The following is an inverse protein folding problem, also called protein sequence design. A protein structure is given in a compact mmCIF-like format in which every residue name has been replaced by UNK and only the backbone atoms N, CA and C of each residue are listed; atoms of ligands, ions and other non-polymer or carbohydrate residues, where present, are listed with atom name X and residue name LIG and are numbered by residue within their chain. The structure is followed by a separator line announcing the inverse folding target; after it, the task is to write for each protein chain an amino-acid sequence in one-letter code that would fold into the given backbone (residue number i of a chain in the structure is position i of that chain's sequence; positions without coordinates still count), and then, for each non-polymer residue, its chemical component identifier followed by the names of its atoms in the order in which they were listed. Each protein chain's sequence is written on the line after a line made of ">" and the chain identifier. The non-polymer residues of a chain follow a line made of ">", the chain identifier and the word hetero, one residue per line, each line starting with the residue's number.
data_IF_239505543718
#
_entry.id   IF_239505543718
#
_cell.length_a   1.000
_cell.length_b   1.000
_cell.length_c   1.000
_cell.angle_alpha   90.00
_cell.angle_beta   90.00
_cell.angle_gamma   90.00
#
_symmetry.space_group_name_H-M   'P 1'
#
loop_
_entity.id
_entity.type
_entity.pdbx_description
1 polymer ?
#
# COMPACT_ATOMS: atom_id res chain seq x y z
N UNK A 1 -15.49 16.49 -9.74
CA UNK A 1 -15.09 16.16 -11.10
C UNK A 1 -14.28 15.30 -11.77
N UNK A 2 -13.87 14.43 -10.82
CA UNK A 2 -13.01 12.98 -11.04
C UNK A 2 -13.53 12.12 -11.61
N UNK A 3 -15.35 11.99 -10.98
CA UNK A 3 -16.09 10.84 -11.26
C UNK A 3 -16.40 11.33 -12.98
N UNK A 4 -17.02 12.26 -13.53
CA UNK A 4 -17.50 12.57 -14.61
C UNK A 4 -16.70 12.31 -15.42
N UNK A 5 -15.37 12.83 -15.04
CA UNK A 5 -14.25 12.40 -16.09
C UNK A 5 -14.05 10.95 -16.86
N UNK A 6 -13.96 10.50 -15.61
CA UNK A 6 -14.10 8.63 -15.39
C UNK A 6 -15.34 8.05 -16.00
N UNK A 7 -16.35 8.59 -16.40
CA UNK A 7 -18.14 8.84 -17.26
C UNK A 7 -17.64 8.77 -18.00
N UNK A 8 -17.17 9.74 -18.63
CA UNK A 8 -16.39 10.08 -20.37
C UNK A 8 -15.77 9.68 -20.96
N UNK A 9 -14.41 8.84 -19.92
CA UNK A 9 -13.33 8.06 -20.54
C UNK A 9 -14.43 6.67 -20.77
N UNK A 10 -15.16 6.21 -20.11
CA UNK A 10 -15.48 5.00 -20.12
C UNK A 10 -16.86 5.04 -21.37
N UNK A 11 -17.32 6.15 -21.47
CA UNK A 11 -18.43 6.36 -22.41
C UNK A 11 -17.94 6.59 -24.26
N UNK A 12 -16.85 6.76 -23.68
CA UNK A 12 -15.88 7.40 -25.29
C UNK A 12 -15.10 6.04 -25.80
N UNK A 13 -15.07 4.77 -25.51
CA UNK A 13 -14.25 3.58 -25.23
C UNK A 13 -13.19 3.77 -26.20
N UNK A 14 -12.36 4.61 -25.62
CA UNK A 14 -10.74 5.11 -26.42
C UNK A 14 -9.69 4.56 -24.83
N UNK A 15 -8.25 4.38 -25.85
CA UNK A 15 -7.39 3.94 -24.55
C UNK A 15 -6.72 5.41 -23.85
N UNK A 16 -6.53 5.52 -23.05
CA UNK A 16 -6.91 6.96 -21.93
C UNK A 16 -5.32 7.12 -21.68
N UNK A 17 -4.49 7.92 -21.34
CA UNK A 17 -2.91 7.81 -20.60
C UNK A 17 -3.29 8.65 -19.76
N UNK A 18 -3.05 8.65 -18.47
CA UNK A 18 -3.09 9.81 -17.25
C UNK A 18 -2.06 9.86 -16.55
N UNK A 19 -0.98 11.34 -17.10
CA UNK A 19 -0.32 11.39 -16.03
C UNK A 19 -0.78 12.34 -14.75
N UNK A 20 -0.21 12.32 -13.89
CA UNK A 20 -0.45 13.08 -12.56
C UNK A 20 0.26 13.01 -11.49
N UNK A 21 0.69 13.75 -10.95
CA UNK A 21 1.64 14.01 -9.58
C UNK A 21 0.47 13.96 -8.32
N UNK A 22 -0.92 13.68 -8.40
CA UNK A 22 -1.93 13.77 -6.90
C UNK A 22 -2.31 11.85 -7.80
N UNK A 23 -2.17 11.43 -6.16
CA UNK A 23 -1.74 10.34 -5.75
C UNK A 23 -3.67 9.49 -5.94
N UNK A 24 -4.52 10.44 -5.30
CA UNK A 24 -5.65 10.55 -5.06
C UNK A 24 -6.42 9.95 -6.58
N UNK A 25 -6.09 11.46 -7.45
CA UNK A 25 -6.63 11.02 -8.88
C UNK A 25 -6.13 9.34 -9.62
N UNK A 26 -5.03 9.36 -9.56
CA UNK A 26 -4.65 7.94 -10.06
C UNK A 26 -5.32 6.73 -9.76
N UNK A 27 -5.65 6.84 -8.07
CA UNK A 27 -6.49 5.53 -7.55
C UNK A 27 -7.92 5.65 -7.45
N UNK A 28 -8.45 6.80 -8.17
CA UNK A 28 -9.97 7.12 -8.22
C UNK A 28 -10.25 7.06 -9.91
N UNK A 29 -9.30 7.36 -10.71
CA UNK A 29 -9.85 7.17 -12.01
C UNK A 29 -9.09 6.09 -12.72
N UNK A 30 -8.07 5.40 -12.68
CA UNK A 30 -7.23 5.14 -13.41
C UNK A 30 -7.56 3.00 -13.46
N UNK A 31 -7.65 2.52 -14.04
CA UNK A 31 -8.07 1.03 -14.30
C UNK A 31 -6.38 -0.13 -13.70
N UNK A 32 -5.61 0.97 -14.42
CA UNK A 32 -3.94 0.42 -14.12
C UNK A 32 -3.38 1.57 -13.37
N UNK A 33 -2.04 1.78 -12.84
CA UNK A 33 -1.36 2.75 -12.13
C UNK A 33 -0.08 2.03 -12.13
N UNK A 34 0.65 2.82 -13.16
CA UNK A 34 2.26 2.99 -13.09
C UNK A 34 3.04 3.78 -12.02
N UNK A 35 3.22 3.53 -11.10
CA UNK A 35 4.51 4.40 -10.27
C UNK A 35 5.75 4.48 -10.17
N UNK A 36 6.61 5.58 -10.83
CA UNK A 36 7.65 6.09 -11.84
C UNK A 36 8.36 6.74 -10.35
N UNK A 37 9.57 6.09 -10.47
CA UNK A 37 10.78 7.34 -9.85
C UNK A 37 12.06 7.24 -10.79
N UNK A 38 12.54 8.36 -10.98
CA UNK A 38 13.80 8.62 -11.57
C UNK A 38 13.69 8.63 -13.48
N UNK A 39 12.36 7.94 -13.80
CA UNK A 39 12.32 7.48 -15.30
C UNK A 39 12.00 5.97 -15.45
N UNK A 40 12.56 5.18 -13.97
CA UNK A 40 11.92 3.73 -14.03
C UNK A 40 10.72 3.62 -12.98
N UNK A 41 9.86 2.73 -14.08
CA UNK A 41 8.96 2.34 -13.27
C UNK A 41 8.86 1.22 -12.12
N UNK A 42 8.37 2.09 -10.65
CA UNK A 42 8.56 0.66 -9.36
C UNK A 42 7.48 -0.16 -9.89
N UNK A 43 6.24 0.17 -10.01
CA UNK A 43 5.19 -1.43 -9.78
C UNK A 43 3.72 -0.48 -10.81
N UNK A 44 3.43 -1.57 -11.54
CA UNK A 44 2.35 -1.49 -11.86
C UNK A 44 1.44 -2.52 -11.29
N UNK A 45 0.25 -2.16 -11.30
CA UNK A 45 -1.18 -2.63 -10.49
C UNK A 45 -2.03 -2.13 -10.63
N UNK A 46 -3.46 -2.92 -10.32
CA UNK A 46 -4.63 -2.17 -10.05
C UNK A 46 -4.70 -0.85 -8.72
N UNK A 47 -5.34 0.10 -8.99
CA UNK A 47 -5.40 0.85 -7.30
C UNK A 47 -5.65 0.07 -6.36
N UNK A 48 -6.13 -0.74 -6.55
CA UNK A 48 -6.28 -1.60 -4.82
C UNK A 48 -5.07 -2.36 -4.59
N UNK A 49 -4.42 -2.76 -5.24
CA UNK A 49 -3.32 -4.49 -5.33
C UNK A 49 -1.96 -3.03 -5.13
N UNK A 50 -2.05 -1.95 -5.94
CA UNK A 50 -0.67 -1.21 -5.33
C UNK A 50 -0.86 -0.37 -4.36
N UNK A 51 -1.81 -0.07 -3.68
CA UNK A 51 -2.48 0.89 -2.11
C UNK A 51 -2.41 -0.56 -1.29
N UNK A 52 -2.74 -1.64 -1.69
CA UNK A 52 -3.02 -2.38 -0.16
C UNK A 52 -1.45 -3.39 -0.26
N UNK A 53 -0.53 -2.93 -1.61
CA UNK A 53 0.29 -4.22 -1.44
C UNK A 53 1.36 -3.48 -2.39
N UNK A 54 1.73 -2.85 -1.71
CA UNK A 54 2.92 -1.60 -2.33
C UNK A 54 4.12 -3.33 -2.19
N UNK A 55 5.18 -2.82 -3.77
CA UNK A 55 6.25 -3.58 -4.00
C UNK A 55 7.68 -3.73 -3.43
N UNK A 56 7.40 -2.19 -2.50
CA UNK A 56 9.01 -1.48 -1.91
C UNK A 56 8.52 -0.76 -0.48
N UNK A 57 9.01 0.14 0.07
CA UNK A 57 8.82 1.86 1.34
C UNK A 57 8.85 2.77 0.21
N UNK A 58 8.97 2.75 -1.19
CA UNK A 58 9.28 3.97 -1.72
C UNK A 58 7.89 3.89 -2.24
N UNK A 59 7.37 2.81 -2.74
CA UNK A 59 5.78 3.07 -3.30
C UNK A 59 4.64 2.81 -2.25
N UNK A 60 5.19 2.88 -1.34
CA UNK A 60 3.98 2.54 0.17
C UNK A 60 3.92 4.08 0.82
N UNK A 61 5.61 4.63 0.65
CA UNK A 61 5.44 6.35 1.16
C UNK A 61 4.80 6.88 -0.24
N UNK A 62 4.54 6.89 -1.07
CA UNK A 62 4.17 7.68 -2.36
C UNK A 62 2.76 7.31 -2.38
N UNK A 63 2.41 6.28 -1.65
CA UNK A 63 0.69 6.45 -2.16
C UNK A 63 0.35 6.31 -1.26
N UNK A 64 0.04 7.15 -0.56
CA UNK A 64 -1.02 7.75 0.80
C UNK A 64 -0.96 7.29 2.21
N UNK A 65 0.28 8.19 2.57
CA UNK A 65 0.87 8.41 3.39
C UNK A 65 0.79 6.82 4.53
N UNK A 66 2.11 6.47 4.55
CA UNK A 66 2.21 5.00 5.34
C UNK A 66 2.92 5.04 6.89
N UNK A 67 2.59 5.29 7.81
CA UNK A 67 3.58 4.57 9.08
C UNK A 67 4.33 3.63 9.07
N UNK A 68 5.67 4.02 9.19
CA UNK A 68 6.81 3.13 9.36
C UNK A 68 7.29 2.82 10.76
N UNK A 69 7.17 1.46 11.14
CA UNK A 69 7.77 0.74 12.77
C UNK A 69 8.73 -0.32 12.57
N UNK A 70 10.09 0.18 12.92
CA UNK A 70 10.56 -0.78 13.01
C UNK A 70 10.53 -1.78 13.75
N UNK A 71 10.65 -3.82 13.32
CA UNK A 71 10.38 -4.66 13.65
C UNK A 71 11.34 -5.65 13.74
N UNK A 72 11.11 -6.65 14.25
CA UNK A 72 12.04 -7.85 14.00
C UNK A 72 11.04 -9.28 13.78
N UNK A 73 11.89 -9.99 12.35
CA UNK A 73 11.41 -10.74 12.27
C UNK A 73 11.07 -12.22 12.95
N UNK A 74 10.48 -12.63 13.77
CA UNK A 74 10.72 -13.63 14.99
C UNK A 74 10.23 -14.91 14.31
N UNK A 75 8.87 -15.30 13.67
CA UNK A 75 8.50 -16.46 12.37
C UNK A 75 8.25 -16.38 11.07
N UNK A 76 8.58 -17.44 10.19
CA UNK A 76 8.16 -17.15 9.02
C UNK A 76 7.44 -18.37 8.70
N UNK A 77 6.10 -18.39 8.28
CA UNK A 77 5.54 -19.45 8.09
C UNK A 77 4.56 -19.82 6.76
N UNK A 78 5.25 -20.23 5.64
CA UNK A 78 4.95 -20.25 4.50
C UNK A 78 4.68 -18.94 3.80
N UNK A 79 3.55 -18.36 3.83
CA UNK A 79 2.55 -17.43 3.69
C UNK A 79 2.58 -16.23 4.23
N UNK A 80 2.86 -16.51 5.31
CA UNK A 80 2.88 -15.46 6.18
C UNK A 80 3.96 -15.02 7.20
N UNK A 81 3.97 -14.02 8.19
CA UNK A 81 5.43 -13.66 9.04
C UNK A 81 4.76 -13.11 10.49
N UNK A 82 5.34 -13.32 11.30
CA UNK A 82 5.33 -12.58 12.79
C UNK A 82 6.56 -11.77 12.70
N UNK A 83 6.23 -10.45 12.85
CA UNK A 83 7.33 -9.55 13.16
C UNK A 83 6.65 -9.29 14.82
N UNK A 84 8.11 -8.89 15.65
CA UNK A 84 7.89 -8.22 16.89
C UNK A 84 7.99 -6.78 16.57
N UNK A 85 7.45 -5.83 17.02
CA UNK A 85 7.45 -4.40 17.07
C UNK A 85 7.32 -3.77 18.32
N UNK A 86 8.53 -2.41 18.62
CA UNK A 86 8.79 -1.88 20.08
C UNK A 86 7.27 -0.88 19.69
N UNK A 87 6.22 -1.56 20.24
CA UNK A 87 5.08 -0.63 20.67
C UNK A 87 3.63 -1.15 20.84
N UNK A 88 3.62 -1.88 19.32
CA UNK A 88 2.37 -3.40 19.13
C UNK A 88 2.69 -4.19 19.57
N UNK A 89 4.00 -5.05 19.91
CA UNK A 89 4.61 -6.25 20.27
C UNK A 89 4.11 -7.07 18.77
N UNK A 90 4.02 -8.28 19.37
CA UNK A 90 3.59 -9.05 17.82
C UNK A 90 2.40 -9.24 16.94
N UNK A 91 3.10 -8.97 15.61
CA UNK A 91 1.80 -8.96 14.61
C UNK A 91 2.03 -10.52 13.55
N UNK A 92 0.99 -10.63 13.04
CA UNK A 92 1.16 -11.35 12.07
C UNK A 92 0.41 -10.73 10.58
N UNK A 93 1.15 -10.72 9.68
CA UNK A 93 1.36 -10.23 8.49
C UNK A 93 1.38 -11.16 6.95
N UNK A 94 0.63 -10.95 5.92
CA UNK A 94 1.33 -11.68 4.77
C UNK A 94 2.66 -11.28 4.22
N UNK A 95 2.76 -12.46 3.62
CA UNK A 95 4.77 -12.03 3.46
C UNK A 95 4.34 -11.63 1.74
N UNK A 96 5.37 -10.50 1.89
CA UNK A 96 5.35 -9.88 0.35
C UNK A 96 5.90 -10.98 -0.56
N UNK A 97 5.37 -10.66 -1.37
CA UNK A 97 5.97 -12.08 -3.16
C UNK A 97 7.09 -12.05 -2.99
N UNK A 98 7.64 -10.89 -3.27
CA UNK A 98 9.01 -10.60 -2.90
C UNK A 98 10.22 -10.89 -2.24
N UNK A 99 9.57 -10.96 -1.20
CA UNK A 99 10.11 -11.02 0.27
C UNK A 99 11.20 -11.92 0.29
N UNK A 100 13.03 -11.80 0.64
CA UNK A 100 14.00 -12.88 1.17
C UNK A 100 14.18 -12.15 1.98
N UNK A 101 14.44 -13.14 3.17
CA UNK A 101 15.33 -12.93 4.92
C UNK A 101 16.61 -13.11 4.28
N UNK A 102 16.80 -11.45 5.00
CA UNK A 102 18.09 -11.33 4.61
C UNK A 102 18.56 -10.28 6.31
N UNK A 103 18.56 -11.65 7.21
CA UNK A 103 18.54 -11.37 8.74
C UNK A 103 17.03 -11.04 9.60
N UNK A 104 17.02 -10.79 10.82
CA UNK A 104 15.80 -10.65 11.40
C UNK A 104 15.26 -8.92 11.58
N UNK A 105 16.23 -8.15 11.18
CA UNK A 105 15.73 -6.58 11.15
C UNK A 105 14.20 -6.31 9.82
N UNK A 106 13.36 -5.98 10.52
CA UNK A 106 12.24 -5.14 9.30
C UNK A 106 11.67 -4.06 9.58
N UNK A 107 10.50 -4.00 8.89
CA UNK A 107 10.02 -2.49 8.74
C UNK A 107 8.41 -2.58 8.80
N UNK A 108 7.31 -2.73 9.94
CA UNK A 108 6.22 -2.34 9.45
C UNK A 108 5.67 -1.61 8.81
N UNK A 109 4.81 -1.15 7.93
CA UNK A 109 4.05 -0.52 7.13
C UNK A 109 2.51 -0.67 7.32
N UNK A 110 2.31 0.41 8.29
CA UNK A 110 1.03 0.67 9.02
C UNK A 110 -0.08 1.87 8.51
N UNK A 111 -0.66 1.54 7.79
CA UNK A 111 -1.81 2.73 7.12
C UNK A 111 -2.80 3.17 8.04
N UNK A 112 -2.82 4.79 8.40
CA UNK A 112 -3.13 4.95 9.51
C UNK A 112 -4.65 4.90 9.30
N UNK A 113 -5.53 4.75 8.54
CA UNK A 113 -6.92 4.61 8.29
C UNK A 113 -7.42 3.12 8.49
N UNK A 114 -6.15 1.82 8.75
CA UNK A 114 -6.37 0.24 9.47
C UNK A 114 -6.18 0.77 11.09
N UNK A 115 -5.92 1.74 11.22
CA UNK A 115 -6.20 1.62 12.72
C UNK A 115 -7.36 2.27 14.04
N UNK A 116 -7.93 1.63 14.98
CA UNK A 116 -9.20 2.19 15.64
C UNK A 116 -8.36 2.50 16.94
N UNK A 117 -9.00 3.74 17.66
CA UNK A 117 -9.05 4.09 18.92
C UNK A 117 -9.92 3.19 19.64
N UNK A 118 -9.71 2.59 21.05
CA UNK A 118 -10.71 1.78 21.60
C UNK A 118 -10.56 2.40 22.82
N UNK A 119 -11.43 2.47 23.76
CA UNK A 119 -11.51 2.56 25.23
C UNK A 119 -12.59 1.63 25.87
N UNK A 120 -12.50 0.95 27.26
CA UNK A 120 -12.83 0.58 28.25
C UNK A 120 -14.81 0.68 28.16
N UNK A 121 -15.13 1.83 27.79
CA UNK A 121 -16.60 2.34 27.93
C UNK A 121 -17.25 2.78 26.60
N UNK A 122 -16.58 2.39 25.38
CA UNK A 122 -17.45 2.76 24.78
C UNK A 122 -18.35 1.16 24.06
N UNK A 123 -19.31 1.06 24.47
CA UNK A 123 -20.78 0.27 23.27
C UNK A 123 -20.63 1.13 21.59
N UNK A 124 -20.49 0.42 21.11
CA UNK A 124 -20.30 0.74 19.25
C UNK A 124 -21.67 1.24 18.98
#
# INVERSE_FOLDING_TARGET
>A
MQVELRRLQQAVGITFVLVTHDQYEALAMSDRIAVMFGGKIAQVASPKEIYQRPVNRQVADFLGGMNFVKAEIVEENGASLIVDTLGFGRIKTDKPKAFVRNGGAATLGIRPERLRVLWDNATA
#
